data_IF_087131111970
#
_entry.id   IF_087131111970
#
_cell.length_a   1.000
_cell.length_b   1.000
_cell.length_c   1.000
_cell.angle_alpha   90.00
_cell.angle_beta   90.00
_cell.angle_gamma   90.00
#
_symmetry.space_group_name_H-M   'P 1'
#
loop_
_entity.id
_entity.type
_entity.pdbx_description
1 polymer ?
#
# COMPACT_ATOMS: atom_id res chain seq x y z
N UNK A 1 7.36 19.85 -8.68
CA UNK A 1 5.87 20.20 -10.12
C UNK A 1 6.22 21.74 -10.33
N UNK A 2 5.62 21.68 -11.78
CA UNK A 2 6.44 22.55 -12.21
C UNK A 2 4.77 23.05 -12.96
N UNK A 3 4.49 24.48 -12.98
CA UNK A 3 3.49 25.13 -13.90
C UNK A 3 3.76 25.60 -14.86
N UNK A 4 2.68 25.97 -16.26
CA UNK A 4 3.26 26.90 -17.48
C UNK A 4 2.23 27.70 -17.77
N UNK A 5 2.49 28.74 -17.16
CA UNK A 5 1.29 29.70 -17.09
C UNK A 5 1.82 30.77 -18.31
N UNK A 6 0.58 31.44 -19.07
CA UNK A 6 0.58 32.29 -19.94
C UNK A 6 0.11 33.53 -19.88
N UNK A 7 0.10 34.66 -20.43
CA UNK A 7 -0.38 35.97 -20.28
C UNK A 7 0.06 36.60 -21.68
N UNK A 8 -1.53 36.53 -22.59
CA UNK A 8 -1.43 36.83 -23.92
C UNK A 8 -1.07 38.53 -23.95
N UNK A 9 -1.11 39.31 -22.67
CA UNK A 9 -0.51 40.86 -22.54
C UNK A 9 0.77 41.12 -22.30
N UNK A 10 1.50 39.80 -22.12
CA UNK A 10 2.92 39.66 -21.75
C UNK A 10 3.38 40.52 -20.39
N UNK A 11 1.83 40.34 -19.48
CA UNK A 11 1.72 40.97 -18.17
C UNK A 11 2.76 39.88 -17.07
N UNK A 12 3.72 40.05 -16.31
CA UNK A 12 4.14 39.42 -14.87
C UNK A 12 3.58 38.82 -14.08
N UNK A 13 2.73 37.39 -14.26
CA UNK A 13 2.44 36.50 -13.50
C UNK A 13 3.34 36.23 -12.17
N UNK A 14 1.99 36.15 -11.07
CA UNK A 14 2.75 35.94 -9.98
C UNK A 14 1.82 34.29 -9.68
N UNK A 15 2.46 33.50 -8.53
CA UNK A 15 1.84 32.52 -8.62
C UNK A 15 1.69 32.08 -7.18
N UNK A 16 0.74 31.41 -6.72
CA UNK A 16 0.74 31.13 -5.34
C UNK A 16 0.23 30.09 -5.32
N UNK A 17 1.51 28.72 -4.42
CA UNK A 17 0.79 27.26 -4.45
C UNK A 17 0.46 26.98 -2.52
N UNK A 18 -0.67 26.11 -2.72
CA UNK A 18 -0.93 25.42 -1.86
C UNK A 18 -0.99 24.02 -2.06
N UNK A 19 -1.60 23.49 -0.52
CA UNK A 19 -1.82 21.98 -0.61
C UNK A 19 -2.45 21.77 0.52
N UNK A 20 -3.46 20.39 1.10
CA UNK A 20 -3.39 20.50 1.80
C UNK A 20 -2.84 19.31 3.23
N UNK A 21 -2.42 18.20 3.01
CA UNK A 21 -1.51 17.18 3.53
C UNK A 21 -0.15 17.65 3.49
N UNK A 22 0.36 18.56 2.89
CA UNK A 22 1.56 19.12 2.94
C UNK A 22 1.71 20.37 2.30
N UNK A 23 2.77 20.87 3.14
CA UNK A 23 3.65 21.81 2.43
C UNK A 23 4.03 22.29 0.64
N UNK A 24 4.07 23.26 0.32
CA UNK A 24 4.46 23.29 -0.94
C UNK A 24 5.61 24.88 -1.09
N UNK A 25 6.77 24.42 -1.27
CA UNK A 25 7.42 26.09 -1.16
C UNK A 25 7.98 25.96 -2.85
N UNK A 26 7.86 27.20 -2.44
CA UNK A 26 8.51 27.90 -4.45
C UNK A 26 10.13 29.04 -3.69
N UNK A 27 11.04 29.26 -4.80
CA UNK A 27 11.90 29.95 -4.90
C UNK A 27 11.43 31.76 -4.84
N UNK A 28 9.54 32.13 -5.13
CA UNK A 28 8.85 32.99 -4.91
C UNK A 28 7.97 32.97 -5.70
N UNK A 29 6.97 34.03 -5.88
CA UNK A 29 6.00 34.47 -6.17
C UNK A 29 6.08 34.24 -8.07
N UNK A 30 7.34 34.11 -8.62
CA UNK A 30 7.45 34.14 -9.93
C UNK A 30 8.10 32.83 -10.35
N UNK A 31 8.21 32.28 -9.52
CA UNK A 31 8.73 30.55 -9.62
C UNK A 31 7.31 29.70 -9.93
N UNK A 32 7.58 29.24 -11.17
CA UNK A 32 7.25 28.40 -12.28
C UNK A 32 7.15 26.66 -11.26
N UNK A 33 8.00 26.90 -10.83
CA UNK A 33 8.29 25.09 -10.28
C UNK A 33 8.25 25.30 -8.74
N UNK A 34 7.87 24.20 -8.05
CA UNK A 34 7.75 24.42 -6.56
C UNK A 34 8.04 22.71 -5.79
N UNK A 35 8.36 22.84 -4.94
CA UNK A 35 8.37 21.08 -4.04
C UNK A 35 7.45 20.92 -3.26
N UNK A 36 6.92 19.89 -3.22
CA UNK A 36 6.01 19.23 -2.05
C UNK A 36 6.43 18.58 -0.79
N UNK A 37 6.17 18.98 0.16
CA UNK A 37 6.56 17.75 1.07
C UNK A 37 5.62 17.69 1.79
N UNK A 38 5.15 16.20 1.83
CA UNK A 38 4.21 15.43 2.85
C UNK A 38 4.48 15.68 4.47
N UNK A 39 3.27 16.41 5.32
CA UNK A 39 4.15 16.51 6.34
C UNK A 39 2.69 15.98 7.20
N UNK A 40 1.79 15.50 6.92
CA UNK A 40 0.93 14.42 7.78
C UNK A 40 0.10 13.84 6.67
N UNK A 41 0.20 12.48 7.21
CA UNK A 41 -1.36 11.42 6.91
C UNK A 41 -0.47 10.61 5.32
N UNK A 42 -1.37 10.04 4.48
CA UNK A 42 -0.82 9.50 3.62
C UNK A 42 -2.17 9.51 2.58
N UNK A 43 -2.51 8.50 1.14
CA UNK A 43 -3.65 8.86 0.60
C UNK A 43 -3.04 9.96 -0.64
N UNK A 44 -4.44 10.30 -1.25
CA UNK A 44 -4.31 11.47 -1.95
C UNK A 44 -4.57 12.51 -1.53
N UNK A 45 -3.72 13.76 -2.20
CA UNK A 45 -3.65 15.33 -1.92
C UNK A 45 -3.73 15.62 -3.26
N UNK A 46 -4.26 16.67 -3.55
CA UNK A 46 -4.50 18.04 -4.62
C UNK A 46 -3.82 19.16 -3.76
N UNK A 47 -2.78 19.34 -5.14
CA UNK A 47 -1.88 21.00 -5.09
C UNK A 47 -2.45 21.50 -5.56
N UNK A 48 -3.03 22.77 -5.47
CA UNK A 48 -3.61 24.16 -6.20
C UNK A 48 -2.03 24.91 -6.44
N UNK A 49 -2.29 25.48 -7.81
CA UNK A 49 -1.58 26.79 -7.93
C UNK A 49 -2.35 27.60 -8.72
N UNK A 50 -2.46 29.05 -7.82
CA UNK A 50 -3.52 30.43 -8.21
C UNK A 50 -2.07 31.07 -9.08
N UNK A 51 -2.92 31.25 -10.16
CA UNK A 51 -1.67 32.35 -11.39
C UNK A 51 -2.41 33.53 -11.33
N UNK A 52 -2.06 34.89 -11.10
CA UNK A 52 -2.79 36.26 -11.25
C UNK A 52 -1.58 36.61 -11.86
N UNK A 53 -2.23 37.65 -12.46
CA UNK A 53 -1.68 38.91 -13.18
C UNK A 53 -1.41 40.05 -13.20
N UNK A 54 -2.27 40.78 -11.82
CA UNK A 54 -1.98 41.80 -11.13
C UNK A 54 -3.30 42.98 -11.52
N UNK A 55 -3.52 42.74 -12.60
CA UNK A 55 -4.90 43.57 -13.44
C UNK A 55 -6.03 43.09 -13.36
N UNK A 56 -6.10 41.73 -12.15
CA UNK A 56 -7.58 41.47 -12.13
C UNK A 56 -7.90 39.94 -12.81
N UNK A 57 -7.09 39.71 -13.68
CA UNK A 57 -7.52 37.83 -13.88
C UNK A 57 -6.36 36.82 -13.39
N UNK A 58 -7.18 36.06 -13.25
CA UNK A 58 -6.51 35.15 -12.75
C UNK A 58 -7.23 33.91 -12.45
N UNK A 59 -6.10 32.87 -12.68
CA UNK A 59 -6.95 31.33 -13.40
C UNK A 59 -6.05 30.75 -12.22
N UNK A 60 -6.51 28.91 -11.89
CA UNK A 60 -6.18 28.05 -11.15
C UNK A 60 -6.09 26.53 -11.62
N UNK A 61 -5.02 26.30 -10.99
CA UNK A 61 -4.58 24.88 -11.90
C UNK A 61 -4.21 23.86 -10.58
N UNK A 62 -4.44 22.66 -10.72
CA UNK A 62 -4.00 21.75 -9.80
C UNK A 62 -3.23 20.43 -10.28
N UNK A 63 -2.82 19.85 -9.16
CA UNK A 63 -2.25 18.30 -9.45
C UNK A 63 -2.73 17.45 -8.37
N UNK A 64 -2.79 16.11 -8.41
CA UNK A 64 -3.04 15.02 -7.65
C UNK A 64 -1.44 14.50 -7.20
N UNK A 65 -1.25 14.36 -6.46
CA UNK A 65 -0.10 13.30 -5.63
C UNK A 65 -0.47 12.36 -4.81
N UNK A 66 -0.29 11.15 -4.54
CA UNK A 66 -0.31 9.99 -3.56
C UNK A 66 0.84 10.18 -3.10
N UNK A 67 0.10 9.66 -1.36
CA UNK A 67 1.07 10.07 -0.45
C UNK A 67 1.61 8.50 0.14
N UNK A 68 2.62 7.85 0.30
CA UNK A 68 2.69 6.53 0.41
C UNK A 68 2.38 6.44 2.15
N UNK A 69 1.72 5.12 2.41
CA UNK A 69 1.24 4.45 3.81
C UNK A 69 2.62 3.86 3.74
N UNK A 70 4.00 4.17 5.03
CA UNK A 70 4.74 3.08 5.08
C UNK A 70 4.62 2.12 5.99
N UNK A 71 3.49 2.18 6.77
CA UNK A 71 2.77 1.51 7.91
C UNK A 71 2.78 0.18 7.09
N UNK A 72 3.09 -0.81 7.97
CA UNK A 72 2.76 -2.20 7.52
C UNK A 72 1.52 -2.93 7.81
N UNK A 73 0.61 -3.53 6.99
CA UNK A 73 -0.55 -4.11 7.79
C UNK A 73 -0.22 -4.98 9.19
N UNK A 74 -1.40 -5.28 9.86
CA UNK A 74 -1.02 -6.43 10.82
C UNK A 74 -2.10 -8.01 10.24
N UNK A 75 -0.66 -8.84 10.80
CA UNK A 75 -0.68 -10.33 10.72
C UNK A 75 -1.54 -10.88 11.70
N UNK A 76 -2.36 -11.55 12.08
CA UNK A 76 -2.36 -12.44 13.08
C UNK A 76 -2.90 -13.58 12.41
N UNK A 77 -2.29 -14.83 13.44
CA UNK A 77 -2.43 -16.60 13.02
C UNK A 77 -3.39 -17.24 14.20
N UNK A 78 -4.31 -17.51 13.65
CA UNK A 78 -5.09 -18.70 14.49
C UNK A 78 -5.16 -20.04 14.44
N UNK A 79 -5.49 -20.68 15.59
CA UNK A 79 -5.10 -22.24 15.19
C UNK A 79 -6.44 -22.66 14.89
N UNK A 80 -6.64 -23.53 13.80
CA UNK A 80 -7.95 -24.11 13.62
C UNK A 80 -8.06 -25.64 13.49
N UNK A 81 -9.17 -26.23 13.08
CA UNK A 81 -8.87 -27.77 12.73
C UNK A 81 -8.68 -28.06 11.30
N UNK A 82 -7.56 -28.73 11.34
CA UNK A 82 -7.44 -29.36 10.07
C UNK A 82 -7.76 -29.73 8.84
N UNK A 83 -8.69 -29.44 7.93
CA UNK A 83 -9.17 -29.93 6.87
C UNK A 83 -8.37 -31.29 6.42
N UNK A 84 -7.05 -31.14 6.16
CA UNK A 84 -6.69 -32.60 5.77
C UNK A 84 -5.62 -32.81 6.74
N UNK A 85 -6.05 -33.65 7.08
CA UNK A 85 -4.80 -34.48 8.59
C UNK A 85 -3.30 -34.47 8.36
N UNK A 86 -2.93 -34.54 7.55
CA UNK A 86 -1.49 -34.11 6.90
C UNK A 86 -1.00 -32.98 6.76
N UNK A 87 -1.77 -31.68 7.13
CA UNK A 87 -1.19 -30.51 7.30
C UNK A 87 -1.92 -29.55 8.47
N UNK A 88 -1.17 -28.65 8.87
CA UNK A 88 -1.11 -27.83 10.15
C UNK A 88 -2.75 -26.83 9.71
N UNK A 89 -3.68 -26.72 10.48
CA UNK A 89 -5.00 -26.17 10.13
C UNK A 89 -4.53 -24.65 11.03
N UNK A 90 -4.81 -23.39 10.14
CA UNK A 90 -4.33 -22.26 10.54
C UNK A 90 -5.52 -21.32 9.75
N UNK A 91 -6.10 -20.33 10.70
CA UNK A 91 -6.26 -19.06 10.04
C UNK A 91 -6.12 -17.79 9.61
N UNK A 92 -5.87 -16.94 8.95
CA UNK A 92 -4.65 -15.84 9.02
C UNK A 92 -5.63 -14.81 8.79
N UNK A 93 -5.77 -13.47 9.59
CA UNK A 93 -6.27 -12.07 9.39
C UNK A 93 -5.21 -11.33 9.36
N UNK A 94 -5.51 -10.74 8.13
CA UNK A 94 -5.20 -9.24 7.83
C UNK A 94 -5.91 -8.18 8.08
N UNK A 95 -4.77 -6.79 8.82
CA UNK A 95 -6.11 -5.61 9.01
C UNK A 95 -5.02 -5.00 8.02
N UNK A 96 -5.80 -4.33 7.17
CA UNK A 96 -4.51 -3.61 6.53
C UNK A 96 -4.57 -1.85 6.44
N UNK A 97 -3.15 -1.04 6.50
CA UNK A 97 -3.45 0.29 7.26
C UNK A 97 -3.93 1.28 6.09
N UNK A 98 -4.31 0.67 5.02
CA UNK A 98 -4.85 1.39 3.61
C UNK A 98 -5.71 0.41 2.91
N UNK A 99 -6.63 0.99 1.73
CA UNK A 99 -6.81 -0.34 1.27
C UNK A 99 -6.22 -1.35 0.50
N UNK A 100 -6.58 -2.18 0.07
CA UNK A 100 -5.43 -3.04 -0.37
C UNK A 100 -6.38 -3.77 -1.48
N UNK A 101 -6.34 -3.82 -2.68
CA UNK A 101 -6.32 -4.98 -3.94
C UNK A 101 -5.53 -5.88 -3.94
N UNK A 102 -5.28 -6.90 -2.97
CA UNK A 102 -4.71 -8.28 -3.07
C UNK A 102 -4.83 -9.34 -4.09
N UNK A 103 -3.66 -9.41 -4.88
CA UNK A 103 -3.52 -10.22 -6.15
C UNK A 103 -2.72 -11.62 -6.20
N UNK A 104 -2.17 -11.61 -5.25
CA UNK A 104 -1.47 -13.30 -4.58
C UNK A 104 -1.30 -12.98 -3.70
N UNK A 105 -1.30 -14.14 -3.06
CA UNK A 105 -0.84 -14.95 -1.55
C UNK A 105 -0.44 -15.82 -1.72
N UNK A 106 0.88 -16.33 -1.05
CA UNK A 106 1.53 -17.08 -1.02
C UNK A 106 2.54 -17.20 0.54
N UNK A 107 1.75 -18.58 1.14
CA UNK A 107 3.06 -18.77 2.76
C UNK A 107 3.96 -20.06 2.03
N UNK A 108 5.35 -19.74 2.55
CA UNK A 108 6.18 -20.45 2.40
C UNK A 108 6.79 -21.58 3.92
N UNK A 109 6.91 -22.64 3.92
CA UNK A 109 7.28 -23.08 5.35
C UNK A 109 8.94 -22.71 4.98
N UNK A 110 9.98 -22.23 6.41
CA UNK A 110 10.94 -22.15 6.24
C UNK A 110 11.83 -23.91 6.19
N UNK A 111 12.44 -23.50 5.05
CA UNK A 111 13.44 -25.03 4.61
C UNK A 111 12.98 -26.13 3.69
N UNK A 112 11.58 -25.69 3.14
CA UNK A 112 10.55 -26.41 2.51
C UNK A 112 11.45 -27.24 1.22
N UNK A 113 11.20 -27.75 0.80
CA UNK A 113 11.54 -28.12 -0.96
C UNK A 113 10.83 -28.08 -1.77
N UNK A 114 10.82 -27.75 -2.92
CA UNK A 114 10.80 -26.69 -3.95
C UNK A 114 8.97 -26.89 -4.15
N UNK A 115 8.48 -26.56 -4.05
CA UNK A 115 6.66 -26.85 -4.09
C UNK A 115 5.68 -26.88 -3.13
N UNK A 116 6.58 -26.29 -1.56
CA UNK A 116 5.44 -26.42 -0.58
C UNK A 116 4.96 -24.88 -0.23
N UNK A 117 3.99 -24.97 -0.28
CA UNK A 117 2.87 -23.63 -0.18
C UNK A 117 1.86 -23.95 0.84
N UNK A 118 1.51 -22.95 1.26
CA UNK A 118 -0.34 -22.68 1.37
C UNK A 118 -0.60 -21.69 1.14
N UNK A 119 -1.90 -21.83 0.42
CA UNK A 119 -2.38 -20.61 -0.59
C UNK A 119 -3.87 -20.74 0.25
N UNK A 120 -4.12 -19.08 0.59
CA UNK A 120 -5.67 -19.21 0.71
C UNK A 120 -6.91 -19.25 0.41
N UNK A 121 -7.99 -19.75 0.32
CA UNK A 121 -8.75 -20.14 -0.56
C UNK A 121 -9.90 -18.69 -0.77
N UNK A 122 -9.35 -17.90 -1.60
CA UNK A 122 -9.89 -16.84 -2.35
C UNK A 122 -9.96 -16.48 -3.67
N UNK A 123 -10.76 -15.00 -4.02
CA UNK A 123 -10.68 -15.27 -5.27
C UNK A 123 -10.08 -13.51 -5.55
N UNK A 124 -9.03 -14.09 -6.30
CA UNK A 124 -8.03 -12.61 -6.60
C UNK A 124 -8.92 -11.65 -7.88
N UNK A 125 -8.79 -10.51 -7.84
CA UNK A 125 -7.91 -9.82 -6.61
C UNK A 125 -9.14 -9.67 -5.07
N UNK A 126 -8.73 -9.84 -4.41
CA UNK A 126 -9.51 -8.79 -2.87
C UNK A 126 -9.03 -7.64 -2.83
N UNK A 127 -10.22 -7.21 -2.79
CA UNK A 127 -10.71 -5.94 -2.17
C UNK A 127 -10.56 -5.99 -0.34
N UNK A 128 -9.58 -5.64 0.46
CA UNK A 128 -9.33 -5.68 1.60
C UNK A 128 -9.51 -4.20 2.15
N UNK A 129 -10.13 -3.65 3.24
CA UNK A 129 -10.13 -2.07 3.57
C UNK A 129 -9.64 -1.85 4.63
N UNK A 130 -8.96 -0.94 4.50
CA UNK A 130 -8.24 -0.10 5.62
C UNK A 130 -9.07 -0.37 7.11
N UNK A 131 -7.64 -0.73 7.98
CA UNK A 131 -8.64 -0.99 9.62
C UNK A 131 -9.93 -2.19 9.52
N UNK A 132 -9.99 -2.65 8.35
CA UNK A 132 -10.83 -3.82 8.45
C UNK A 132 -10.57 -5.14 8.48
N UNK A 133 -10.55 -5.90 9.84
CA UNK A 133 -9.83 -6.96 9.89
C UNK A 133 -10.42 -8.59 8.67
N UNK A 134 -10.03 -8.86 8.10
CA UNK A 134 -10.24 -9.85 7.02
C UNK A 134 -9.37 -11.29 7.32
N UNK A 135 -10.43 -12.23 7.72
CA UNK A 135 -10.11 -13.85 8.03
C UNK A 135 -10.00 -14.78 6.94
N UNK A 136 -9.01 -15.37 6.60
CA UNK A 136 -9.25 -16.25 5.60
C UNK A 136 -8.88 -17.70 6.54
N UNK A 137 -9.88 -18.15 6.17
CA UNK A 137 -10.29 -19.30 6.69
C UNK A 137 -9.72 -20.66 6.30
N UNK A 138 -9.97 -21.30 4.83
CA UNK A 138 -9.59 -22.23 4.67
C UNK A 138 -7.95 -21.79 4.15
N UNK A 139 -7.00 -22.03 4.86
CA UNK A 139 -5.75 -21.40 4.51
C UNK A 139 -5.04 -22.96 5.01
N UNK A 140 -4.75 -23.95 3.69
CA UNK A 140 -4.69 -25.26 3.12
C UNK A 140 -3.27 -25.39 2.42
N UNK A 141 -2.47 -26.27 3.09
CA UNK A 141 -1.28 -26.65 1.97
C UNK A 141 -1.77 -27.31 1.10
N UNK A 142 -0.45 -26.70 -0.42
CA UNK A 142 -1.63 -27.00 -1.71
C UNK A 142 -0.63 -28.50 -1.96
N UNK A 143 0.08 -29.37 -1.41
CA UNK A 143 0.48 -30.53 -1.36
C UNK A 143 0.76 -31.09 -0.31
N UNK A 144 0.34 -32.74 -0.38
CA UNK A 144 0.40 -33.01 1.08
C UNK A 144 1.30 -33.71 2.00
N UNK A 145 2.81 -33.62 0.38
CA UNK A 145 3.95 -34.16 1.06
C UNK A 145 4.89 -32.82 2.02
N UNK A 146 4.70 -32.05 2.61
CA UNK A 146 5.46 -31.05 3.13
C UNK A 146 5.82 -31.54 4.52
N UNK A 147 6.02 -32.74 4.14
CA UNK A 147 6.47 -33.66 5.39
C UNK A 147 7.80 -33.44 6.13
N UNK A 148 8.39 -32.65 5.43
CA UNK A 148 9.77 -31.96 6.01
C UNK A 148 9.64 -30.32 6.24
N UNK A 149 9.24 -29.95 6.93
CA UNK A 149 9.58 -28.42 7.47
C UNK A 149 10.91 -28.24 8.61
N UNK A 150 11.73 -28.24 8.15
CA UNK A 150 12.80 -28.30 9.04
C UNK A 150 13.50 -27.08 10.50
N UNK A 151 12.63 -26.19 9.94
CA UNK A 151 12.89 -24.86 10.66
C UNK A 151 12.04 -24.33 11.55
N UNK A 152 10.18 -24.56 11.17
CA UNK A 152 9.52 -24.26 12.18
C UNK A 152 9.14 -23.08 11.96
N UNK A 153 9.57 -22.26 11.14
CA UNK A 153 8.36 -20.94 10.83
C UNK A 153 8.00 -21.02 9.11
N UNK A 154 6.98 -19.60 8.95
CA UNK A 154 6.75 -19.46 7.67
C UNK A 154 6.69 -18.17 7.03
N UNK A 155 7.26 -17.97 6.08
CA UNK A 155 7.50 -16.79 5.62
C UNK A 155 6.10 -16.60 4.70
N UNK A 156 5.29 -15.15 5.23
CA UNK A 156 4.22 -14.90 4.45
C UNK A 156 4.07 -13.73 3.38
N UNK A 157 3.47 -14.27 2.33
CA UNK A 157 4.17 -12.88 1.19
C UNK A 157 2.27 -12.31 0.56
N UNK A 158 2.42 -11.18 0.60
CA UNK A 158 1.13 -10.74 -0.16
C UNK A 158 1.01 -9.69 -0.97
N UNK A 159 1.30 -9.84 -2.29
CA UNK A 159 0.73 -9.06 -3.45
C UNK A 159 -0.19 -8.59 -3.83
N UNK A 160 0.20 -7.37 -4.26
CA UNK A 160 -1.41 -6.50 -4.65
C UNK A 160 -0.94 -5.08 -4.99
N UNK A 161 -1.85 -4.39 -5.52
CA UNK A 161 -2.09 -3.41 -5.89
C UNK A 161 -3.07 -1.96 -4.92
N UNK A 162 -2.35 -0.86 -4.89
CA UNK A 162 -3.13 0.05 -4.13
C UNK A 162 -4.50 0.06 -5.32
N UNK A 163 -5.65 0.39 -4.76
CA UNK A 163 -7.33 0.74 -5.66
C UNK A 163 -6.18 1.90 -6.10
N UNK A 164 -6.83 2.31 -7.81
CA UNK A 164 -6.83 3.34 -8.44
C UNK A 164 -7.17 4.65 -7.69
N UNK A 165 -6.55 5.89 -8.03
CA UNK A 165 -5.79 6.28 -9.17
C UNK A 165 -4.45 5.55 -8.77
N UNK A 166 -4.16 5.22 -8.16
CA UNK A 166 -2.80 5.07 -7.57
C UNK A 166 -1.61 3.99 -8.44
N UNK A 167 -2.66 2.58 -8.83
CA UNK A 167 -1.87 1.54 -9.19
C UNK A 167 -0.80 1.07 -8.98
N UNK A 168 -0.28 1.37 -7.81
CA UNK A 168 1.48 1.24 -7.43
C UNK A 168 1.16 -0.51 -6.93
N UNK A 169 1.91 -1.18 -7.09
CA UNK A 169 2.12 -2.82 -6.51
C UNK A 169 3.23 -2.39 -5.05
N UNK A 170 2.41 -3.34 -4.33
CA UNK A 170 3.26 -3.44 -2.78
C UNK A 170 3.27 -5.09 -3.18
N UNK A 171 4.32 -5.14 -2.20
CA UNK A 171 4.32 -6.93 -1.60
C UNK A 171 5.32 -6.56 -0.25
N UNK A 172 3.94 -7.09 1.04
CA UNK A 172 4.95 -6.88 2.67
C UNK A 172 5.11 -8.64 2.69
N UNK A 173 6.29 -8.96 3.18
CA UNK A 173 6.44 -9.94 3.94
C UNK A 173 6.84 -10.06 5.13
N UNK A 174 6.19 -11.21 5.72
CA UNK A 174 6.31 -11.77 7.02
C UNK A 174 6.75 -12.76 7.52
N UNK A 175 7.70 -12.61 8.54
CA UNK A 175 8.35 -14.22 8.96
C UNK A 175 7.94 -14.62 10.35
N UNK A 176 7.11 -15.45 10.43
CA UNK A 176 6.26 -15.78 12.00
C UNK A 176 6.84 -17.30 12.11
N UNK A 177 6.61 -17.61 13.28
CA UNK A 177 7.11 -18.75 14.16
C UNK A 177 5.78 -19.69 14.30
N UNK A 178 5.86 -20.81 14.00
CA UNK A 178 4.68 -21.79 14.31
C UNK A 178 3.56 -21.53 15.62
N UNK A 179 4.55 -21.18 16.17
CA UNK A 179 3.79 -21.60 17.82
C UNK A 179 3.40 -19.87 18.30
N UNK A 180 3.89 -18.72 17.29
CA UNK A 180 3.42 -17.00 17.60
C UNK A 180 3.48 -16.69 16.54
N UNK A 181 2.36 -15.41 16.52
CA UNK A 181 2.18 -14.02 15.84
C UNK A 181 3.39 -13.87 14.99
N UNK A 182 3.35 -12.91 13.79
CA UNK A 182 4.59 -12.81 13.08
C UNK A 182 4.98 -11.44 13.92
N UNK A 183 6.12 -11.39 14.14
CA UNK A 183 6.81 -10.44 15.30
C UNK A 183 7.32 -9.22 14.10
N UNK A 184 7.59 -9.53 12.90
CA UNK A 184 8.23 -8.63 12.35
C UNK A 184 7.65 -9.01 10.37
N UNK A 185 6.66 -7.84 9.98
CA UNK A 185 6.03 -7.53 8.42
C UNK A 185 6.44 -6.15 7.88
N UNK A 186 7.52 -6.71 7.10
CA UNK A 186 8.11 -5.53 6.17
C UNK A 186 7.23 -5.08 4.79
#
# INVERSE_FOLDING_TARGET
MTATPADPDGDQLTLSWRAKYGTVNSSGPTATTATYVATSGWGRDTIFVTVSDGHGGSAEGTAGVYIRNLNTPTIALFPVAPTNPNCPGFALQVTPTEDLLVTAFHIWPGGASSGCGYDPNYAPPLLLRAGVPYVFRDVSCIYPECSGDPVGYYTIVINGRRPDPDGGTYAFSCVTWRTSNPTACQ
#
